data_IF_128752634449
#
_entry.id   IF_128752634449
#
_cell.length_a   1.000
_cell.length_b   1.000
_cell.length_c   1.000
_cell.angle_alpha   90.00
_cell.angle_beta   90.00
_cell.angle_gamma   90.00
#
_symmetry.space_group_name_H-M   'P 1'
#
loop_
_entity.id
_entity.type
_entity.pdbx_description
1 polymer ?
#
# COMPACT_ATOMS: atom_id res chain seq x y z
N UNK A 1 -72.12 10.27 -35.54
CA UNK A 1 -70.40 10.21 -35.39
C UNK A 1 -70.33 8.64 -35.13
N UNK A 2 -69.94 8.12 -36.31
CA UNK A 2 -69.62 6.62 -36.08
C UNK A 2 -68.40 6.57 -35.82
N UNK A 3 -68.37 5.82 -34.76
CA UNK A 3 -67.18 5.03 -34.15
C UNK A 3 -66.78 4.03 -35.31
N UNK A 4 -65.96 4.26 -36.31
CA UNK A 4 -65.15 3.01 -36.65
C UNK A 4 -64.51 1.89 -35.98
N UNK A 5 -65.23 0.89 -35.72
CA UNK A 5 -64.94 -0.24 -34.64
C UNK A 5 -63.35 -0.97 -35.47
N UNK A 6 -62.17 -0.64 -34.89
CA UNK A 6 -61.33 -0.95 -35.24
C UNK A 6 -60.81 -2.29 -35.05
N UNK A 7 -60.53 -2.78 -36.40
CA UNK A 7 -60.63 -4.18 -36.16
C UNK A 7 -59.60 -4.86 -35.16
N UNK A 8 -60.11 -6.01 -34.32
CA UNK A 8 -59.56 -6.42 -33.55
C UNK A 8 -58.09 -6.92 -33.73
N UNK A 9 -57.77 -7.33 -35.04
CA UNK A 9 -56.62 -8.07 -35.71
C UNK A 9 -55.73 -6.63 -35.59
N UNK A 10 -55.95 -5.98 -36.06
CA UNK A 10 -55.45 -4.00 -35.93
C UNK A 10 -54.89 -4.07 -34.67
N UNK A 11 -55.96 -4.06 -33.63
CA UNK A 11 -55.34 -3.43 -32.03
C UNK A 11 -54.65 -4.61 -31.32
N UNK A 12 -54.45 -5.90 -32.09
CA UNK A 12 -53.88 -6.93 -31.26
C UNK A 12 -52.04 -6.63 -32.26
N UNK A 13 -51.75 -6.38 -33.36
CA UNK A 13 -50.79 -5.86 -33.86
C UNK A 13 -50.22 -4.88 -32.76
N UNK A 14 -50.98 -3.35 -33.02
CA UNK A 14 -50.49 -2.18 -32.27
C UNK A 14 -50.19 -2.87 -30.87
N UNK A 15 -51.02 -3.94 -30.12
CA UNK A 15 -50.27 -4.05 -28.35
C UNK A 15 -49.42 -4.31 -28.86
N UNK A 16 -49.01 -5.90 -29.79
CA UNK A 16 -47.50 -6.17 -29.87
C UNK A 16 -46.53 -5.49 -29.91
N UNK A 17 -46.37 -4.23 -31.23
CA UNK A 17 -45.75 -3.48 -31.71
C UNK A 17 -45.41 -3.07 -30.13
N UNK A 18 -46.08 -2.50 -29.46
CA UNK A 18 -45.77 -1.30 -28.13
C UNK A 18 -45.37 -2.08 -27.10
N UNK A 19 -45.33 -3.36 -26.82
CA UNK A 19 -45.22 -4.50 -25.99
C UNK A 19 -43.43 -4.57 -26.97
N UNK A 20 -43.45 -4.92 -27.95
CA UNK A 20 -41.69 -4.59 -28.32
C UNK A 20 -41.05 -3.57 -28.18
N UNK A 21 -41.57 -2.66 -28.40
CA UNK A 21 -41.21 -1.18 -28.09
C UNK A 21 -40.85 -0.92 -26.47
N UNK A 22 -41.64 -1.35 -26.05
CA UNK A 22 -41.31 -1.34 -24.29
C UNK A 22 -40.48 -2.15 -23.89
N UNK A 23 -40.50 -3.35 -24.23
CA UNK A 23 -39.22 -4.14 -24.03
C UNK A 23 -37.48 -4.13 -24.31
N UNK A 24 -37.81 -3.44 -25.68
CA UNK A 24 -36.48 -2.77 -26.50
C UNK A 24 -35.86 -1.58 -25.25
N UNK A 25 -36.81 -0.65 -24.91
CA UNK A 25 -36.97 0.54 -24.03
C UNK A 25 -35.98 0.02 -22.76
N UNK A 26 -36.76 -1.11 -22.27
CA UNK A 26 -36.19 -1.64 -20.97
C UNK A 26 -35.09 -2.84 -20.66
N UNK A 27 -34.65 -2.87 -22.27
CA UNK A 27 -33.37 -3.72 -22.16
C UNK A 27 -32.09 -3.04 -22.17
N UNK A 28 -31.82 -1.25 -22.38
CA UNK A 28 -30.86 -0.72 -21.95
C UNK A 28 -30.72 0.09 -20.55
N UNK A 29 -30.24 -1.03 -19.69
CA UNK A 29 -29.25 -0.70 -18.59
C UNK A 29 -28.11 -0.28 -18.29
N UNK A 30 -27.98 0.47 -18.15
CA UNK A 30 -26.13 0.39 -17.64
C UNK A 30 -25.68 -0.27 -16.61
N UNK A 31 -25.61 -1.45 -16.34
CA UNK A 31 -25.21 -1.54 -15.53
C UNK A 31 -23.71 -1.49 -14.67
N UNK A 32 -23.65 -0.17 -13.55
CA UNK A 32 -21.88 -0.29 -13.39
C UNK A 32 -20.81 -1.37 -13.40
N UNK A 33 -21.76 -2.51 -12.96
CA UNK A 33 -21.14 -3.62 -12.32
C UNK A 33 -20.61 -4.50 -13.57
N UNK A 34 -21.32 -4.35 -14.97
CA UNK A 34 -21.04 -5.06 -16.23
C UNK A 34 -19.96 -4.64 -16.93
N UNK A 35 -18.53 -5.13 -17.59
CA UNK A 35 -17.31 -4.34 -17.77
C UNK A 35 -18.08 -4.74 -19.39
N UNK A 36 -19.18 -5.24 -19.81
CA UNK A 36 -19.73 -5.30 -21.40
C UNK A 36 -19.23 -6.65 -22.12
N UNK A 37 -19.39 -6.47 -22.98
CA UNK A 37 -19.13 -7.24 -24.31
C UNK A 37 -17.92 -7.02 -25.06
N UNK A 38 -17.13 -8.02 -25.13
CA UNK A 38 -15.59 -7.54 -25.96
C UNK A 38 -15.82 -8.23 -27.23
N UNK A 39 -15.75 -7.90 -28.60
CA UNK A 39 -15.56 -8.51 -30.09
C UNK A 39 -14.15 -8.53 -30.30
N UNK A 40 -13.72 -10.02 -30.46
CA UNK A 40 -12.69 -10.43 -30.50
C UNK A 40 -11.45 -10.13 -29.72
N UNK A 41 -11.37 -10.47 -28.40
CA UNK A 41 -10.55 -9.99 -27.41
C UNK A 41 -9.22 -10.93 -27.68
N UNK A 42 -8.29 -10.96 -29.25
CA UNK A 42 -7.03 -11.24 -29.95
C UNK A 42 -6.07 -10.42 -28.67
N UNK A 43 -5.45 -10.99 -28.10
CA UNK A 43 -4.40 -9.98 -27.20
C UNK A 43 -4.41 -9.43 -26.56
N UNK A 44 -5.67 -9.21 -26.21
CA UNK A 44 -6.08 -7.85 -24.83
C UNK A 44 -5.83 -8.41 -23.78
N UNK A 45 -5.65 -9.64 -23.24
CA UNK A 45 -5.12 -10.32 -22.25
C UNK A 45 -3.84 -10.59 -22.47
N UNK A 46 -2.32 -10.63 -22.20
CA UNK A 46 -1.50 -10.99 -22.47
C UNK A 46 -1.33 -12.50 -22.31
N UNK A 47 -0.42 -13.16 -22.79
CA UNK A 47 -0.63 -14.88 -22.53
C UNK A 47 0.99 -14.62 -21.53
N UNK A 48 1.20 -13.33 -20.75
CA UNK A 48 2.21 -13.81 -19.81
C UNK A 48 1.97 -13.32 -18.54
N UNK A 49 2.04 -13.05 -17.71
CA UNK A 49 1.59 -13.29 -16.10
C UNK A 49 1.94 -11.93 -16.02
N UNK A 50 1.52 -10.80 -15.70
CA UNK A 50 1.41 -9.34 -15.16
C UNK A 50 1.61 -9.53 -13.87
N UNK A 51 2.11 -8.39 -13.23
CA UNK A 51 2.03 -8.40 -11.67
C UNK A 51 0.96 -8.14 -10.93
N UNK A 52 -0.01 -8.48 -10.38
CA UNK A 52 -0.94 -7.80 -9.64
C UNK A 52 -2.39 -8.09 -10.66
N UNK A 53 -2.19 -8.55 -11.52
CA UNK A 53 -3.37 -9.10 -12.42
C UNK A 53 -3.98 -10.63 -12.74
N UNK A 54 -4.81 -11.05 -12.09
CA UNK A 54 -5.28 -12.30 -12.22
C UNK A 54 -6.77 -12.53 -12.48
N UNK A 55 -6.64 -12.68 -13.81
CA UNK A 55 -8.22 -13.41 -14.75
C UNK A 55 -8.55 -14.56 -13.98
N UNK A 56 -7.63 -15.62 -14.22
CA UNK A 56 -8.10 -16.82 -13.72
C UNK A 56 -7.17 -17.68 -12.49
N UNK A 57 -7.62 -18.16 -11.97
CA UNK A 57 -6.95 -19.11 -10.66
C UNK A 57 -5.92 -19.59 -11.64
N UNK A 58 -4.56 -20.09 -11.00
CA UNK A 58 -3.59 -20.35 -11.58
C UNK A 58 -3.65 -21.86 -11.19
N UNK A 59 -3.87 -22.85 -11.96
CA UNK A 59 -4.24 -24.01 -11.48
C UNK A 59 -3.01 -24.80 -11.02
N UNK A 60 -1.86 -24.87 -11.12
CA UNK A 60 -0.48 -24.92 -10.80
C UNK A 60 -0.10 -24.58 -9.19
N UNK A 61 -0.53 -23.42 -8.82
CA UNK A 61 -0.26 -23.09 -7.28
C UNK A 61 -1.56 -23.71 -6.30
N UNK A 62 -0.95 -23.79 -5.03
CA UNK A 62 -1.99 -23.91 -3.99
C UNK A 62 -3.00 -23.01 -3.62
N UNK A 63 -2.64 -21.83 -3.77
CA UNK A 63 -3.39 -20.46 -3.40
C UNK A 63 -4.47 -19.70 -4.71
N UNK A 64 -4.17 -20.82 -6.00
CA UNK A 64 -4.76 -20.13 -6.89
C UNK A 64 -4.20 -18.53 -7.62
N UNK A 65 -3.08 -18.37 -6.95
CA UNK A 65 -2.27 -17.10 -7.11
C UNK A 65 -1.64 -16.65 -8.23
N UNK A 66 -0.99 -16.11 -8.48
CA UNK A 66 -0.21 -15.74 -10.04
C UNK A 66 0.62 -15.41 -9.26
N UNK A 67 0.85 -14.50 -8.36
CA UNK A 67 2.00 -13.94 -7.59
C UNK A 67 2.40 -15.53 -6.43
N UNK A 68 3.81 -15.62 -5.93
CA UNK A 68 4.26 -16.57 -4.89
C UNK A 68 4.89 -16.01 -4.16
N UNK A 69 5.17 -16.12 -2.77
CA UNK A 69 6.43 -15.53 -1.85
C UNK A 69 7.65 -16.35 -2.03
N UNK A 70 8.22 -15.35 -2.08
CA UNK A 70 9.76 -15.89 -1.97
C UNK A 70 10.05 -16.63 -1.08
N UNK A 71 11.11 -17.71 -1.30
CA UNK A 71 11.45 -19.06 -0.31
C UNK A 71 12.26 -18.06 1.14
N UNK A 72 11.90 -18.53 2.24
CA UNK A 72 12.63 -18.00 3.41
C UNK A 72 13.72 -17.80 3.28
N UNK A 73 14.25 -16.60 3.51
CA UNK A 73 16.20 -17.06 3.87
C UNK A 73 16.89 -16.30 2.92
N UNK A 74 15.93 -15.88 1.22
CA UNK A 74 16.59 -15.31 -0.06
C UNK A 74 16.74 -14.21 0.05
N UNK A 75 18.06 -14.31 -0.45
CA UNK A 75 17.75 -12.08 -0.12
C UNK A 75 18.63 -12.16 -1.77
N UNK A 76 17.61 -10.95 -2.25
CA UNK A 76 17.55 -10.32 -3.29
C UNK A 76 18.66 -9.41 -4.05
N UNK A 77 19.62 -9.70 -5.19
CA UNK A 77 20.63 -8.92 -5.35
C UNK A 77 20.41 -7.43 -5.92
N UNK A 78 19.31 -7.00 -6.23
CA UNK A 78 19.33 -5.64 -6.57
C UNK A 78 19.21 -4.17 -4.87
N UNK A 79 18.92 -5.67 -3.71
CA UNK A 79 18.89 -4.65 -2.95
C UNK A 79 20.50 -4.73 -2.11
N UNK A 80 21.64 -4.65 -3.03
CA UNK A 80 22.98 -4.76 -2.55
C UNK A 80 23.73 -3.93 -3.67
N UNK A 81 24.28 -2.98 -3.02
CA UNK A 81 25.61 -1.89 -3.65
C UNK A 81 27.21 -2.25 -3.31
N UNK A 82 26.86 -3.63 -3.24
CA UNK A 82 29.03 -3.78 -2.52
C UNK A 82 29.51 -4.32 -3.84
N UNK A 83 30.68 -3.00 -3.99
CA UNK A 83 32.19 -3.56 -4.52
C UNK A 83 32.80 -4.55 -3.75
N UNK A 84 32.82 -5.19 -4.73
CA UNK A 84 33.80 -6.34 -4.30
C UNK A 84 35.18 -5.74 -4.35
N UNK A 85 35.92 -6.23 -2.76
CA UNK A 85 37.61 -5.81 -2.87
C UNK A 85 37.73 -4.47 -2.81
N UNK A 86 37.21 -3.56 -2.22
CA UNK A 86 37.29 -2.28 -1.93
C UNK A 86 37.02 -1.53 -0.85
N UNK A 87 36.65 -2.30 0.48
CA UNK A 87 36.68 -2.12 1.85
C UNK A 87 36.17 -2.97 2.54
N UNK A 88 36.20 -2.98 4.02
CA UNK A 88 35.77 -3.96 5.01
C UNK A 88 34.34 -3.87 5.12
N UNK A 89 33.71 -4.98 5.27
CA UNK A 89 32.08 -5.30 4.55
C UNK A 89 31.46 -4.87 6.14
N UNK A 90 31.92 -4.02 6.47
CA UNK A 90 31.82 -3.46 7.78
C UNK A 90 31.21 -2.21 7.42
N UNK A 91 31.44 -1.82 6.73
CA UNK A 91 30.99 -0.14 6.50
C UNK A 91 29.42 0.18 5.26
N UNK A 92 28.46 -0.06 5.97
CA UNK A 92 27.02 0.62 5.69
C UNK A 92 26.70 -0.62 4.32
N UNK A 93 27.05 -1.82 4.78
CA UNK A 93 26.18 -2.83 3.90
C UNK A 93 24.90 -3.43 4.51
N UNK A 94 23.78 -2.74 3.89
CA UNK A 94 22.23 -2.54 3.71
C UNK A 94 22.38 -3.98 3.62
N UNK A 95 22.76 -4.98 4.10
CA UNK A 95 23.16 -6.07 3.39
C UNK A 95 21.58 -7.35 3.86
N UNK A 96 21.47 -7.20 5.09
CA UNK A 96 20.27 -7.87 5.49
C UNK A 96 19.94 -7.13 7.09
N UNK A 97 18.74 -7.11 7.19
CA UNK A 97 18.05 -6.39 7.98
C UNK A 97 17.93 -7.72 9.36
N UNK A 98 18.69 -8.47 9.28
CA UNK A 98 18.37 -9.52 10.72
C UNK A 98 18.07 -9.50 11.76
N UNK A 99 17.50 -8.34 12.33
CA UNK A 99 17.20 -8.42 13.84
C UNK A 99 15.82 -8.40 13.89
N UNK A 100 15.89 -9.30 14.72
CA UNK A 100 14.35 -10.39 15.19
C UNK A 100 13.35 -8.78 15.32
N UNK A 101 12.31 -9.10 15.52
CA UNK A 101 11.47 -7.90 15.92
C UNK A 101 11.23 -7.67 17.41
N UNK A 102 11.23 -8.87 18.28
CA UNK A 102 11.92 -8.76 19.79
C UNK A 102 13.05 -7.70 19.91
N UNK A 103 13.92 -8.01 19.46
CA UNK A 103 15.22 -7.46 19.54
C UNK A 103 15.72 -6.30 20.01
N UNK A 104 14.66 -5.60 19.89
CA UNK A 104 14.78 -3.65 20.01
C UNK A 104 16.14 -3.09 20.20
N UNK A 105 16.58 -3.92 21.46
CA UNK A 105 17.99 -3.04 22.46
C UNK A 105 18.95 -3.83 21.50
N UNK A 106 19.16 -3.97 20.96
CA UNK A 106 19.99 -4.82 19.58
C UNK A 106 20.60 -3.66 18.78
N UNK A 107 19.18 -3.31 18.20
CA UNK A 107 18.84 -2.14 16.93
C UNK A 107 19.29 -0.99 17.94
N UNK A 108 19.15 -0.45 18.69
CA UNK A 108 19.69 0.13 19.32
C UNK A 108 20.74 0.53 20.07
N UNK A 109 22.07 -0.63 20.06
CA UNK A 109 23.01 -0.55 20.53
C UNK A 109 23.69 -0.16 18.90
N UNK A 110 23.63 -1.52 18.32
CA UNK A 110 24.24 -1.44 16.35
C UNK A 110 23.57 -0.22 15.60
N UNK A 111 21.90 0.03 15.44
CA UNK A 111 22.35 0.84 14.16
C UNK A 111 22.92 1.82 14.48
N UNK A 112 23.42 3.16 13.44
CA UNK A 112 23.41 4.38 13.44
C UNK A 112 22.72 4.58 11.87
N UNK A 113 22.10 5.69 11.86
CA UNK A 113 21.87 6.19 10.52
C UNK A 113 22.91 6.90 9.50
N UNK A 114 22.83 5.99 8.46
CA UNK A 114 24.16 6.39 7.88
C UNK A 114 23.57 7.46 6.59
N UNK A 115 22.34 8.15 6.40
CA UNK A 115 21.69 8.74 5.91
C UNK A 115 22.06 10.30 6.34
N UNK A 116 22.90 11.20 5.64
CA UNK A 116 23.53 12.75 6.45
C UNK A 116 22.18 13.43 6.75
N UNK A 117 22.68 14.32 7.78
CA UNK A 117 20.91 15.13 8.03
C UNK A 117 21.42 16.57 7.00
N UNK A 118 20.70 16.75 6.50
CA UNK A 118 20.45 18.08 6.17
C UNK A 118 19.20 18.53 5.43
N UNK A 119 18.55 19.66 5.06
CA UNK A 119 18.03 20.55 4.44
C UNK A 119 16.75 19.34 3.80
N UNK A 120 17.61 19.07 2.61
CA UNK A 120 17.01 17.97 1.95
C UNK A 120 16.24 16.39 2.26
N UNK A 121 17.34 15.83 3.23
CA UNK A 121 16.97 14.55 3.69
C UNK A 121 15.79 15.06 4.52
N UNK A 122 15.86 16.09 5.42
CA UNK A 122 14.38 16.54 6.42
C UNK A 122 13.39 16.51 5.72
N UNK A 123 13.54 17.04 4.65
CA UNK A 123 12.47 17.59 3.85
C UNK A 123 11.71 16.51 3.04
N UNK A 124 12.16 15.40 2.74
CA UNK A 124 12.01 14.35 2.10
C UNK A 124 11.37 13.39 3.17
N UNK A 125 12.28 13.77 4.27
CA UNK A 125 11.83 12.68 5.50
C UNK A 125 10.17 12.95 6.15
N UNK A 126 10.32 14.36 6.07
CA UNK A 126 8.55 15.29 6.17
C UNK A 126 7.66 14.86 5.19
N UNK A 127 8.00 14.60 3.59
CA UNK A 127 7.12 14.01 2.68
C UNK A 127 6.42 12.54 3.01
N UNK A 128 7.63 11.67 3.67
CA UNK A 128 7.28 10.33 3.67
C UNK A 128 6.35 10.11 4.81
N UNK A 129 6.61 11.11 6.32
CA UNK A 129 6.37 11.30 7.26
C UNK A 129 4.52 10.99 7.13
N UNK A 130 4.28 12.42 6.47
CA UNK A 130 3.08 12.98 6.21
C UNK A 130 2.11 11.60 5.29
N UNK A 131 2.94 11.24 4.26
CA UNK A 131 2.51 9.79 3.72
C UNK A 131 1.89 8.61 4.51
N UNK A 132 2.88 8.45 5.80
CA UNK A 132 2.95 7.03 6.23
C UNK A 132 2.87 6.86 7.40
N UNK A 133 3.11 8.14 8.35
CA UNK A 133 2.50 8.25 10.08
C UNK A 133 2.01 9.26 10.77
N UNK A 134 1.80 10.40 9.49
CA UNK A 134 0.91 11.25 10.13
C UNK A 134 -0.44 11.12 10.43
N UNK A 135 -0.84 9.95 9.66
CA UNK A 135 -2.10 9.76 9.99
C UNK A 135 -2.58 9.08 11.30
N UNK A 136 -2.06 8.06 11.79
CA UNK A 136 -1.89 7.66 13.38
C UNK A 136 -1.17 9.08 14.18
N UNK A 137 0.34 9.30 14.09
CA UNK A 137 1.47 10.42 14.90
C UNK A 137 0.67 11.63 14.94
N UNK A 138 -0.39 12.42 14.32
CA UNK A 138 -0.10 13.85 13.83
C UNK A 138 0.54 14.60 13.11
N UNK A 139 0.35 15.56 12.94
CA UNK A 139 1.06 16.43 12.09
C UNK A 139 2.44 16.89 12.84
N UNK A 140 2.78 16.80 14.34
CA UNK A 140 3.29 17.53 15.31
C UNK A 140 4.21 16.22 15.76
N UNK A 141 3.67 15.42 15.44
CA UNK A 141 3.81 13.83 16.21
C UNK A 141 3.51 13.83 17.99
N UNK A 142 2.23 14.74 18.47
CA UNK A 142 1.41 14.24 19.56
C UNK A 142 0.92 13.04 19.73
N UNK A 143 0.41 11.76 18.40
CA UNK A 143 -0.72 11.47 18.78
C UNK A 143 -1.80 11.69 18.33
N UNK A 144 -2.30 12.40 18.04
CA UNK A 144 -3.16 13.32 17.58
C UNK A 144 -4.00 13.24 16.19
N UNK A 145 -3.45 12.18 15.65
CA UNK A 145 -3.59 11.53 13.87
C UNK A 145 -5.21 10.97 14.15
N UNK A 146 -6.37 11.74 13.22
CA UNK A 146 -7.34 11.17 13.23
C UNK A 146 -7.71 9.65 13.41
N UNK A 147 -6.74 8.79 12.85
CA UNK A 147 -6.54 7.54 12.86
C UNK A 147 -6.11 6.93 14.37
N UNK A 148 -5.35 7.64 15.03
CA UNK A 148 -5.06 7.61 16.19
C UNK A 148 -5.65 7.87 17.13
N UNK A 149 -6.62 8.89 17.47
CA UNK A 149 -8.00 8.76 17.85
C UNK A 149 -8.91 7.58 18.32
N UNK A 150 -8.57 6.77 16.89
CA UNK A 150 -9.76 5.48 17.22
C UNK A 150 -8.52 4.21 17.60
N UNK A 151 -7.45 4.27 17.58
CA UNK A 151 -6.03 3.70 17.82
C UNK A 151 -5.68 4.11 18.80
N UNK A 152 -5.94 3.69 20.36
CA UNK A 152 -5.87 4.06 21.62
C UNK A 152 -4.17 3.30 21.95
N UNK A 153 -3.48 4.14 22.21
CA UNK A 153 -1.95 3.80 22.41
C UNK A 153 -0.99 4.75 21.15
N UNK A 154 -1.10 5.33 20.81
CA UNK A 154 0.08 6.19 20.04
C UNK A 154 0.58 7.29 20.82
N UNK A 155 2.22 7.17 20.58
CA UNK A 155 3.21 8.19 21.72
C UNK A 155 2.82 9.43 20.94
N UNK A 156 3.19 9.87 21.87
CA UNK A 156 3.34 11.57 21.71
C UNK A 156 5.06 12.10 21.93
N UNK A 157 5.94 11.82 20.59
CA UNK A 157 7.19 12.05 20.47
C UNK A 157 7.60 13.01 21.60
N UNK A 158 7.36 14.06 21.61
CA UNK A 158 7.74 15.42 22.96
C UNK A 158 7.33 14.49 23.93
N UNK A 159 6.96 14.07 24.72
CA UNK A 159 6.65 13.31 25.96
C UNK A 159 8.66 12.51 26.41
N UNK A 160 8.15 12.67 27.85
CA UNK A 160 9.67 12.30 28.60
C UNK A 160 9.96 10.69 28.35
N UNK A 161 9.14 9.49 27.57
CA UNK A 161 9.68 8.42 27.50
C UNK A 161 9.88 8.11 26.34
N UNK A 162 9.50 9.52 25.22
CA UNK A 162 9.84 9.23 23.99
C UNK A 162 10.81 9.95 23.23
N UNK A 163 10.95 11.33 24.02
CA UNK A 163 11.42 12.23 23.12
C UNK A 163 13.12 12.16 23.14
N UNK A 164 14.07 10.64 24.31
CA UNK A 164 15.47 10.08 23.74
C UNK A 164 15.26 9.18 23.45
N UNK A 165 14.33 8.39 22.32
CA UNK A 165 14.77 7.05 21.95
C UNK A 165 15.43 7.43 20.50
N UNK A 166 16.73 6.38 20.76
CA UNK A 166 17.89 6.90 19.55
C UNK A 166 17.25 6.58 18.25
N UNK A 167 17.78 6.60 17.31
CA UNK A 167 17.71 6.15 15.88
C UNK A 167 17.16 4.84 15.54
N UNK A 168 18.09 4.05 16.25
CA UNK A 168 17.92 2.78 15.57
C UNK A 168 16.54 1.55 16.69
N UNK A 169 15.94 2.61 17.61
CA UNK A 169 14.98 2.16 18.06
C UNK A 169 13.82 2.59 17.29
N UNK A 170 14.04 3.66 16.19
CA UNK A 170 12.83 4.21 15.57
C UNK A 170 12.93 2.98 13.92
N UNK A 171 13.76 3.33 13.35
CA UNK A 171 13.91 2.47 12.10
C UNK A 171 13.77 0.70 13.25
N UNK A 172 13.70 0.69 13.59
CA UNK A 172 13.25 -1.04 14.22
C UNK A 172 12.26 -0.86 13.90
N UNK A 173 11.15 0.11 14.89
CA UNK A 173 9.59 -0.14 15.06
C UNK A 173 9.14 0.23 13.62
N UNK A 174 9.98 0.77 12.90
CA UNK A 174 9.22 1.12 11.62
C UNK A 174 9.22 -0.12 11.14
N UNK A 175 10.11 -0.81 10.83
CA UNK A 175 10.79 -2.15 10.14
C UNK A 175 9.84 -3.30 10.53
N UNK A 176 9.50 -3.22 12.00
CA UNK A 176 8.64 -4.62 12.26
C UNK A 176 7.43 -4.10 13.38
N UNK A 177 7.11 -2.87 13.69
CA UNK A 177 6.16 -2.67 14.17
C UNK A 177 6.70 -2.47 15.71
N UNK A 178 5.24 -2.30 16.37
CA UNK A 178 5.52 -1.93 17.84
C UNK A 178 4.30 -2.07 18.81
N UNK A 179 3.92 -3.35 19.21
CA UNK A 179 2.80 -3.29 20.03
C UNK A 179 1.26 -3.30 18.70
N UNK A 180 0.81 -2.01 18.48
CA UNK A 180 -1.04 -2.02 18.10
C UNK A 180 -0.03 -1.27 16.60
N UNK A 181 1.10 -0.63 16.33
CA UNK A 181 1.76 -0.63 15.32
C UNK A 181 2.16 -1.71 14.56
N UNK A 182 1.51 -2.04 13.69
CA UNK A 182 1.81 -2.57 11.88
C UNK A 182 3.44 -2.37 11.30
N UNK A 183 3.93 -3.17 10.69
CA UNK A 183 5.05 -3.00 10.45
C UNK A 183 4.86 -2.10 9.08
N UNK A 184 5.88 -1.51 8.95
CA UNK A 184 5.74 -0.62 7.77
C UNK A 184 7.15 -1.17 6.58
N UNK A 185 7.80 -1.72 6.81
CA UNK A 185 9.28 -2.55 5.98
C UNK A 185 8.99 -3.36 4.73
N UNK A 186 6.93 -3.53 4.64
CA UNK A 186 7.31 -3.42 3.62
C UNK A 186 7.18 -2.63 2.52
N UNK A 187 6.50 -1.46 2.71
CA UNK A 187 6.02 -0.13 2.02
C UNK A 187 6.96 0.59 1.70
N UNK A 188 8.11 0.71 2.70
CA UNK A 188 8.91 1.92 2.58
C UNK A 188 10.22 1.00 2.45
N UNK A 189 11.18 1.56 2.06
CA UNK A 189 12.50 1.21 1.62
C UNK A 189 13.48 1.89 2.66
N UNK A 190 14.60 1.34 2.75
CA UNK A 190 15.58 1.13 3.88
C UNK A 190 15.69 2.44 4.46
N UNK A 191 16.51 3.37 3.31
CA UNK A 191 16.99 5.06 2.73
C UNK A 191 16.02 5.93 3.48
N UNK A 192 14.69 5.58 2.88
CA UNK A 192 13.70 6.34 2.57
C UNK A 192 13.17 6.21 4.82
N UNK A 193 13.41 4.80 5.24
CA UNK A 193 13.04 4.77 6.92
C UNK A 193 14.29 5.50 7.51
N UNK A 194 15.27 5.53 7.00
CA UNK A 194 15.97 6.77 8.09
C UNK A 194 15.90 8.00 7.68
N UNK A 195 15.52 8.65 6.45
CA UNK A 195 15.03 9.86 6.45
C UNK A 195 13.41 10.03 7.33
N UNK A 196 12.78 9.38 7.62
CA UNK A 196 11.87 9.49 8.52
C UNK A 196 12.51 9.70 9.64
N UNK A 197 13.34 8.71 10.14
CA UNK A 197 13.96 8.56 11.53
C UNK A 197 14.52 10.29 11.81
N UNK A 198 15.02 10.56 10.51
CA UNK A 198 15.77 12.31 11.33
C UNK A 198 14.35 13.15 11.10
N UNK A 199 13.40 13.17 10.35
CA UNK A 199 12.27 13.88 10.80
C UNK A 199 11.50 13.70 11.80
N UNK A 200 11.02 12.28 12.27
CA UNK A 200 10.61 12.16 13.78
C UNK A 200 11.68 12.80 15.03
N UNK A 201 12.99 12.39 14.66
CA UNK A 201 13.59 13.30 15.68
C UNK A 201 13.64 14.51 16.06
N UNK A 202 13.89 15.02 15.11
CA UNK A 202 13.00 16.70 14.82
C UNK A 202 11.90 16.95 15.66
N UNK A 203 10.92 16.09 15.49
CA UNK A 203 9.59 16.48 16.19
C UNK A 203 9.86 15.78 17.51
N UNK A 204 10.51 15.27 17.96
CA UNK A 204 11.33 14.84 19.42
C UNK A 204 11.65 15.85 20.01
N UNK A 205 12.29 16.66 19.23
CA UNK A 205 12.73 18.03 20.13
C UNK A 205 11.79 19.20 19.99
N UNK A 206 11.00 18.76 19.28
CA UNK A 206 9.48 20.57 18.87
C UNK A 206 10.21 20.62 17.49
N UNK A 207 8.16 21.10 17.04
CA UNK A 207 8.11 21.07 15.45
C UNK A 207 9.41 22.37 15.40
#
# INVERSE_FOLDING_TARGET
MAFKAMKLKSLYRSLLVAAVLLTAAAGCKKDPNNPGKEYAPNMYLPVGYEPYKQEKANPINPQGLTMRLPVAGTVARRNYHTSFGSSDSAVVDLMVYNIPADSIGIAEKVLKNPVPLNEKTLAEGKVLYDRYCQHCHGATGAGDGKVGAMYKGVPNYASDAYKNLNEGHIFHVITHGKARMWPHGSQINPEERWKIVHYVQKLQKGA
#
